data_IF_743501296101
#
_entry.id   IF_743501296101
#
_cell.length_a   1.000
_cell.length_b   1.000
_cell.length_c   1.000
_cell.angle_alpha   90.00
_cell.angle_beta   90.00
_cell.angle_gamma   90.00
#
_symmetry.space_group_name_H-M   'P 1'
#
loop_
_entity.id
_entity.type
_entity.pdbx_description
1 polymer ?
#
# COMPACT_ATOMS: atom_id res chain seq x y z
N UNK A 1 -16.15 14.61 -17.71
CA UNK A 1 -14.65 13.52 -17.91
C UNK A 1 -14.75 12.17 -17.68
N UNK A 2 -14.89 11.31 -18.20
CA UNK A 2 -14.67 9.83 -18.58
C UNK A 2 -13.25 9.51 -18.39
N UNK A 3 -13.22 8.90 -17.19
CA UNK A 3 -12.29 7.55 -16.08
C UNK A 3 -11.59 6.91 -17.68
N UNK A 4 -10.57 7.14 -17.93
CA UNK A 4 -9.74 5.76 -18.80
C UNK A 4 -10.24 4.56 -17.89
N UNK A 5 -10.94 3.29 -18.52
CA UNK A 5 -11.05 2.04 -17.32
C UNK A 5 -9.94 1.48 -17.21
N UNK A 6 -9.09 0.87 -16.22
CA UNK A 6 -7.97 0.22 -16.43
C UNK A 6 -8.17 -1.33 -17.05
N UNK A 7 -6.95 -1.22 -17.96
CA UNK A 7 -7.20 -2.79 -19.23
C UNK A 7 -6.54 -3.92 -17.96
N UNK A 8 -6.33 -3.79 -16.85
CA UNK A 8 -5.62 -5.23 -15.92
C UNK A 8 -6.66 -4.98 -14.84
N UNK A 9 -7.09 -6.31 -14.33
CA UNK A 9 -8.11 -6.10 -13.56
C UNK A 9 -7.28 -6.46 -12.31
N UNK A 10 -7.70 -5.95 -10.63
CA UNK A 10 -7.55 -6.79 -9.81
C UNK A 10 -7.48 -8.24 -9.61
N UNK A 11 -6.23 -8.16 -9.11
CA UNK A 11 -5.99 -10.16 -8.97
C UNK A 11 -5.67 -10.82 -10.30
N UNK A 12 -5.35 -10.27 -11.12
CA UNK A 12 -5.29 -10.65 -12.80
C UNK A 12 -3.53 -10.98 -12.74
N UNK A 13 -3.19 -11.85 -12.89
CA UNK A 13 -1.88 -12.44 -13.23
C UNK A 13 -1.22 -11.94 -14.20
N UNK A 14 -0.17 -11.30 -14.18
CA UNK A 14 0.75 -10.34 -14.87
C UNK A 14 2.16 -10.90 -15.04
N UNK A 15 2.70 -10.72 -16.38
CA UNK A 15 3.74 -11.12 -17.01
C UNK A 15 4.68 -9.51 -16.67
N UNK A 16 5.87 -8.89 -16.09
CA UNK A 16 6.65 -7.94 -16.47
C UNK A 16 7.56 -8.00 -17.88
N UNK A 17 6.89 -7.01 -18.56
CA UNK A 17 7.39 -7.11 -19.86
C UNK A 17 8.76 -5.59 -20.43
N UNK A 18 8.64 -4.61 -19.50
CA UNK A 18 9.96 -3.48 -19.29
C UNK A 18 11.03 -3.76 -19.46
N UNK A 19 11.84 -3.06 -19.94
CA UNK A 19 13.52 -3.62 -19.93
C UNK A 19 13.64 -1.89 -19.39
N UNK A 20 13.84 -1.79 -17.98
CA UNK A 20 13.46 -0.49 -17.34
C UNK A 20 14.85 -0.47 -16.17
N UNK A 21 15.69 0.30 -15.57
CA UNK A 21 16.20 0.07 -14.56
C UNK A 21 16.07 -0.53 -13.01
N UNK A 22 14.63 0.09 -12.79
CA UNK A 22 14.08 -1.02 -11.84
C UNK A 22 13.19 -1.56 -11.91
N UNK A 23 13.29 -2.34 -13.46
CA UNK A 23 12.06 -3.24 -13.15
C UNK A 23 12.98 -5.09 -13.54
N UNK A 24 14.52 -4.56 -13.79
CA UNK A 24 15.27 -5.50 -14.86
C UNK A 24 14.94 -6.90 -13.48
N UNK A 25 14.97 -6.94 -12.21
CA UNK A 25 14.43 -8.15 -11.13
C UNK A 25 13.60 -8.78 -11.83
N UNK A 26 12.63 -7.98 -11.97
CA UNK A 26 11.17 -8.55 -12.44
C UNK A 26 11.26 -8.99 -13.61
N UNK A 27 11.25 -8.41 -14.81
CA UNK A 27 11.39 -8.74 -16.00
C UNK A 27 11.52 -9.87 -16.56
N UNK A 28 10.14 -10.82 -17.07
CA UNK A 28 9.66 -11.68 -17.17
C UNK A 28 9.07 -12.73 -16.13
N UNK A 29 8.95 -12.05 -14.75
CA UNK A 29 8.22 -12.50 -13.56
C UNK A 29 7.02 -12.42 -13.52
N UNK A 30 5.94 -13.62 -13.32
CA UNK A 30 5.10 -13.85 -12.83
C UNK A 30 4.88 -12.76 -11.39
N UNK A 31 3.48 -11.75 -11.59
CA UNK A 31 2.96 -11.37 -10.27
C UNK A 31 1.53 -11.28 -10.26
N UNK A 32 0.77 -10.90 -9.18
CA UNK A 32 -0.52 -10.84 -9.22
C UNK A 32 -0.83 -9.22 -9.25
N UNK A 33 -1.45 -8.22 -9.98
CA UNK A 33 -2.26 -7.42 -9.49
C UNK A 33 -3.08 -6.99 -8.15
N UNK A 34 -2.46 -6.45 -6.97
CA UNK A 34 -3.25 -6.42 -5.51
C UNK A 34 -3.96 -4.93 -5.43
N UNK A 35 -3.27 -4.12 -6.64
CA UNK A 35 -4.48 -2.52 -6.53
C UNK A 35 -3.49 -1.85 -7.99
N UNK A 36 -4.54 -1.08 -8.45
CA UNK A 36 -4.37 0.00 -9.15
C UNK A 36 -4.74 1.22 -9.04
N UNK A 37 -4.41 2.21 -9.59
CA UNK A 37 -4.76 3.29 -9.28
C UNK A 37 -4.18 4.75 -11.10
N UNK A 38 -5.08 5.67 -11.08
CA UNK A 38 -4.38 6.53 -12.06
C UNK A 38 -2.97 6.85 -12.05
N UNK A 39 -1.72 6.80 -12.54
CA UNK A 39 -0.77 7.39 -11.90
C UNK A 39 0.50 8.58 -13.04
N UNK A 40 0.00 8.52 -13.69
CA UNK A 40 0.12 9.67 -14.87
C UNK A 40 -0.85 10.48 -15.70
N UNK A 41 -0.75 11.82 -14.82
CA UNK A 41 -1.72 13.36 -15.34
C UNK A 41 -0.73 13.90 -16.42
N UNK A 42 -1.08 13.93 -17.34
CA UNK A 42 -0.40 15.03 -18.56
C UNK A 42 -1.61 15.69 -19.29
N UNK A 43 -1.44 17.36 -19.54
CA UNK A 43 -2.93 17.90 -20.06
C UNK A 43 -3.95 17.71 -19.77
N UNK A 44 -3.95 17.79 -18.32
CA UNK A 44 -5.53 17.58 -17.73
C UNK A 44 -5.84 16.46 -17.90
N UNK A 45 -5.40 14.91 -18.31
CA UNK A 45 -5.91 14.21 -18.44
C UNK A 45 -5.19 12.73 -18.03
N UNK A 46 -5.93 11.66 -17.38
CA UNK A 46 -4.95 10.52 -16.38
C UNK A 46 -4.58 9.50 -17.69
N UNK A 47 -3.46 9.37 -18.14
CA UNK A 47 -3.05 8.80 -19.26
C UNK A 47 -2.56 7.68 -19.34
N UNK A 48 -1.84 7.25 -17.78
CA UNK A 48 -1.17 5.81 -17.42
C UNK A 48 -1.92 5.45 -16.41
N UNK A 49 -2.44 4.14 -16.13
CA UNK A 49 -2.18 3.25 -14.71
C UNK A 49 -1.17 2.93 -14.33
N UNK A 50 -1.01 3.25 -12.80
CA UNK A 50 -0.28 2.46 -12.10
C UNK A 50 -0.58 1.40 -10.80
N UNK A 51 0.14 0.12 -11.48
CA UNK A 51 -0.30 -0.90 -10.47
C UNK A 51 0.76 -1.58 -8.98
N UNK A 52 0.38 -2.01 -8.24
CA UNK A 52 0.53 -2.68 -7.35
C UNK A 52 1.39 -4.47 -7.49
N UNK A 53 1.88 -4.73 -7.66
CA UNK A 53 1.85 -6.30 -7.70
C UNK A 53 2.48 -6.84 -7.00
N UNK A 54 2.11 -8.49 -6.47
CA UNK A 54 3.05 -9.28 -5.44
C UNK A 54 3.48 -10.06 -6.71
N UNK A 55 4.97 -10.06 -6.19
CA UNK A 55 5.78 -11.62 -6.81
C UNK A 55 5.80 -12.75 -5.79
N UNK A 56 5.20 -13.82 -5.63
CA UNK A 56 5.13 -14.62 -5.00
C UNK A 56 6.70 -15.56 -4.93
N UNK A 57 7.56 -15.34 -6.17
CA UNK A 57 8.83 -15.63 -6.42
C UNK A 57 10.12 -15.25 -5.18
N UNK A 58 9.55 -13.94 -5.16
CA UNK A 58 10.59 -12.81 -4.57
C UNK A 58 10.17 -12.92 -3.43
N UNK A 59 9.21 -12.85 -2.83
CA UNK A 59 8.37 -12.06 -1.60
C UNK A 59 8.38 -10.80 -1.65
N UNK A 60 7.71 -10.33 -2.48
CA UNK A 60 7.76 -8.99 -2.79
C UNK A 60 6.67 -8.01 -3.69
N UNK A 61 6.51 -6.73 -3.00
CA UNK A 61 5.51 -5.65 -4.00
C UNK A 61 6.75 -4.87 -4.86
N UNK A 62 6.10 -4.82 -5.83
CA UNK A 62 6.43 -3.73 -6.42
C UNK A 62 5.46 -3.08 -7.52
N UNK A 63 6.17 -1.93 -8.37
CA UNK A 63 4.84 -0.77 -8.56
C UNK A 63 5.39 -0.59 -9.88
N UNK A 64 4.08 -1.03 -10.80
CA UNK A 64 4.75 -0.86 -12.49
C UNK A 64 3.34 0.29 -12.38
N UNK A 65 3.77 0.98 -14.35
CA UNK A 65 3.03 1.35 -14.79
C UNK A 65 1.95 0.48 -16.22
N UNK A 66 1.45 0.81 -16.13
CA UNK A 66 0.44 -0.59 -17.10
C UNK A 66 1.16 -0.92 -18.31
N UNK A 67 1.78 0.19 -19.22
CA UNK A 67 3.00 -0.46 -20.10
C UNK A 67 3.94 -1.12 -19.64
N UNK A 68 4.28 -1.65 -18.50
CA UNK A 68 5.13 -2.43 -18.24
C UNK A 68 4.86 -3.85 -18.11
N UNK A 69 3.26 -4.24 -18.02
CA UNK A 69 2.46 -5.02 -17.76
C UNK A 69 2.01 -5.52 -19.03
N UNK A 70 2.02 -7.23 -19.14
CA UNK A 70 1.45 -7.99 -19.91
C UNK A 70 0.25 -8.53 -19.29
N UNK A 71 -0.99 -8.58 -19.32
CA UNK A 71 -2.13 -9.49 -18.36
C UNK A 71 -1.63 -10.82 -19.37
N UNK A 72 -2.00 -12.19 -18.60
CA UNK A 72 -2.21 -13.42 -18.59
C UNK A 72 -3.50 -14.10 -19.01
N UNK A 73 -4.85 -13.32 -18.28
CA UNK A 73 -5.81 -13.69 -18.11
C UNK A 73 -6.44 -14.61 -17.26
N UNK A 74 -5.65 -14.48 -16.22
CA UNK A 74 -5.97 -15.72 -15.14
C UNK A 74 -5.70 -15.06 -13.93
N UNK A 75 -6.69 -15.19 -12.87
CA UNK A 75 -7.18 -14.39 -11.81
C UNK A 75 -6.56 -15.39 -10.62
N UNK A 76 -5.98 -14.86 -9.42
CA UNK A 76 -5.85 -15.37 -8.53
C UNK A 76 -6.93 -15.33 -7.61
N UNK A 77 -7.27 -16.16 -6.77
CA UNK A 77 -8.38 -16.12 -5.23
C UNK A 77 -7.94 -14.61 -4.53
N UNK A 78 -9.12 -14.03 -4.22
CA UNK A 78 -8.73 -13.07 -3.35
C UNK A 78 -7.89 -12.99 -1.76
N UNK A 79 -8.58 -14.55 -1.39
CA UNK A 79 -7.98 -14.91 -0.28
C UNK A 79 -6.47 -15.06 -0.22
N UNK A 80 -6.24 -15.67 -1.73
CA UNK A 80 -4.60 -15.73 -1.77
C UNK A 80 -3.65 -14.61 -1.33
N UNK A 81 -3.96 -13.27 -0.95
CA UNK A 81 -3.14 -11.97 -0.68
C UNK A 81 -4.02 -11.27 0.56
N UNK A 82 -4.98 -12.13 1.29
CA UNK A 82 -5.11 -11.62 2.85
C UNK A 82 -3.69 -11.93 3.47
N UNK A 83 -3.98 -10.95 4.46
CA UNK A 83 -3.23 -11.05 5.72
C UNK A 83 -3.25 -12.52 6.16
N UNK A 84 -2.36 -13.42 6.86
CA UNK A 84 -2.12 -14.43 7.62
C UNK A 84 -2.45 -13.84 9.19
N UNK A 85 -1.64 -13.03 9.46
CA UNK A 85 -1.49 -12.33 11.01
C UNK A 85 -1.24 -10.89 10.73
N UNK A 86 -0.85 -10.41 11.96
CA UNK A 86 -0.62 -8.89 11.83
C UNK A 86 0.51 -8.22 11.23
N UNK A 87 0.76 -7.94 9.90
CA UNK A 87 1.69 -6.91 9.23
C UNK A 87 1.86 -5.91 9.01
N UNK A 88 2.90 -5.20 8.32
CA UNK A 88 3.10 -3.63 8.26
C UNK A 88 4.18 -3.54 7.62
N UNK A 89 3.90 -2.29 7.14
CA UNK A 89 5.51 -1.86 5.95
C UNK A 89 5.36 -0.25 6.12
N UNK A 90 6.64 0.18 6.66
CA UNK A 90 6.86 1.58 6.46
C UNK A 90 6.93 1.91 5.42
N UNK A 91 6.20 2.97 4.59
CA UNK A 91 7.09 3.66 3.30
C UNK A 91 8.60 4.49 3.50
N UNK A 92 8.60 4.47 4.30
CA UNK A 92 10.04 5.53 4.70
C UNK A 92 10.88 4.69 6.11
N UNK A 93 12.09 5.13 6.27
CA UNK A 93 12.74 5.02 7.47
C UNK A 93 12.15 6.08 8.46
N UNK A 94 11.27 5.41 9.23
CA UNK A 94 10.60 6.01 10.88
C UNK A 94 11.97 6.88 11.07
N UNK A 95 12.06 8.22 11.26
CA UNK A 95 12.96 8.93 12.17
C UNK A 95 12.43 8.37 14.24
N UNK A 96 13.42 9.20 14.70
CA UNK A 96 13.31 9.41 16.11
C UNK A 96 12.15 10.32 16.59
N UNK A 97 11.72 11.24 15.67
CA UNK A 97 10.54 12.21 16.17
C UNK A 97 9.98 13.02 14.94
N UNK A 98 8.81 12.29 14.35
CA UNK A 98 8.31 12.19 12.63
C UNK A 98 6.94 13.45 13.09
N UNK A 99 7.16 14.36 11.85
CA UNK A 99 6.15 14.60 11.89
C UNK A 99 4.28 13.96 11.01
N UNK A 100 4.92 13.35 9.94
CA UNK A 100 4.05 12.28 9.23
C UNK A 100 5.09 10.69 9.48
N UNK A 101 3.86 9.64 9.75
CA UNK A 101 4.90 8.72 9.26
C UNK A 101 3.62 7.99 8.76
N UNK A 102 3.58 7.35 7.66
CA UNK A 102 2.72 6.38 6.63
C UNK A 102 3.25 5.10 6.63
N UNK A 103 2.22 4.21 5.86
CA UNK A 103 2.56 3.18 5.70
C UNK A 103 1.07 1.88 5.18
N UNK A 104 1.62 0.56 5.03
CA UNK A 104 0.37 -0.42 4.73
C UNK A 104 0.29 -1.35 6.09
N UNK A 105 -0.57 -1.53 6.07
CA UNK A 105 -1.02 -2.60 7.25
C UNK A 105 -1.92 -3.67 6.61
N UNK A 106 -1.62 -4.88 7.18
CA UNK A 106 -2.95 -5.88 7.11
C UNK A 106 -2.64 -6.55 8.02
N UNK A 107 -4.25 -7.31 8.35
CA UNK A 107 -4.55 -8.47 9.71
C UNK A 107 -4.91 -9.44 9.21
N UNK A 108 -5.36 -10.12 10.07
CA UNK A 108 -6.04 -11.87 9.70
C UNK A 108 -7.02 -11.73 8.98
N UNK A 109 -7.03 -12.41 7.73
CA UNK A 109 -8.24 -12.13 6.71
C UNK A 109 -8.60 -11.09 6.05
N UNK A 110 -7.79 -10.08 6.24
CA UNK A 110 -7.85 -8.69 5.10
C UNK A 110 -7.04 -8.64 4.23
N UNK A 111 -7.10 -7.81 2.95
CA UNK A 111 -6.20 -7.31 1.90
C UNK A 111 -5.51 -5.96 2.50
N UNK A 112 -4.32 -5.49 2.66
CA UNK A 112 -3.28 -3.93 2.60
C UNK A 112 -4.89 -3.08 2.67
N UNK A 113 -4.14 -2.25 3.91
CA UNK A 113 -4.92 -1.04 3.86
C UNK A 113 -3.81 -0.18 4.70
N UNK A 114 -4.40 1.43 4.59
CA UNK A 114 -2.87 2.43 4.94
C UNK A 114 -3.47 2.42 6.49
N UNK A 115 -2.33 3.27 7.02
CA UNK A 115 -2.10 3.52 8.17
C UNK A 115 -1.47 5.28 7.65
N UNK A 116 -1.55 5.78 8.34
CA UNK A 116 -1.56 7.37 8.42
C UNK A 116 -1.34 8.14 9.79
N UNK A 117 -0.53 8.31 10.59
CA UNK A 117 0.13 9.15 12.03
C UNK A 117 0.43 10.85 11.43
N UNK A 118 -0.25 11.38 12.13
CA UNK A 118 0.01 12.37 11.94
C UNK A 118 -0.12 13.39 13.22
N UNK A 119 1.07 14.38 13.23
CA UNK A 119 1.13 15.96 14.39
C UNK A 119 0.43 16.58 13.97
N UNK A 120 -1.21 16.57 14.59
CA UNK A 120 -2.06 18.05 14.75
C UNK A 120 -2.30 19.03 16.33
N UNK A 121 -2.81 19.93 15.90
CA UNK A 121 -2.91 20.95 17.32
C UNK A 121 -4.41 20.40 17.52
N UNK A 122 -4.30 19.30 18.47
CA UNK A 122 -4.96 19.02 19.02
C UNK A 122 -4.25 18.59 20.98
N UNK A 123 -5.29 18.31 21.87
CA UNK A 123 -5.25 17.97 23.26
C UNK A 123 -4.69 16.84 23.49
N UNK A 124 -5.39 15.61 22.77
CA UNK A 124 -5.04 14.64 22.93
C UNK A 124 -5.13 13.21 21.78
N UNK A 125 -4.49 12.20 22.00
CA UNK A 125 -4.68 11.40 21.07
C UNK A 125 -5.37 10.89 20.36
N UNK A 126 -6.13 11.10 19.37
CA UNK A 126 -7.50 10.09 18.17
C UNK A 126 -6.83 9.47 17.41
N UNK A 127 -7.97 8.62 17.09
CA UNK A 127 -8.03 7.58 15.66
C UNK A 127 -9.03 7.42 15.23
N UNK A 128 -9.49 7.41 13.92
CA UNK A 128 -10.86 6.64 13.26
C UNK A 128 -10.71 5.89 11.90
N UNK A 129 -11.52 5.34 11.27
CA UNK A 129 -11.38 4.22 10.34
C UNK A 129 -11.42 5.61 9.21
N UNK A 130 -10.91 5.49 7.93
CA UNK A 130 -11.15 5.68 6.74
C UNK A 130 -11.22 5.77 5.48
N UNK A 131 -11.55 5.80 4.49
CA UNK A 131 -11.74 5.37 2.91
C UNK A 131 -10.91 6.93 2.62
N UNK A 132 -9.95 6.36 1.57
CA UNK A 132 -9.59 7.41 0.21
C UNK A 132 -9.88 7.16 -0.81
N UNK A 133 -9.36 8.42 -1.78
CA UNK A 133 -10.02 8.36 -2.90
C UNK A 133 -10.12 7.20 -3.66
N UNK A 134 -9.05 6.72 -3.92
CA UNK A 134 -8.59 5.31 -4.23
C UNK A 134 -9.89 4.36 -3.63
N UNK A 135 -10.42 4.35 -2.72
CA UNK A 135 -11.57 3.38 -1.92
C UNK A 135 -11.07 2.48 -0.99
N UNK A 136 -9.45 2.84 -1.01
CA UNK A 136 -8.68 2.13 0.38
C UNK A 136 -9.21 2.57 1.33
N UNK A 137 -9.18 1.50 2.28
CA UNK A 137 -9.87 2.14 3.94
C UNK A 137 -8.50 1.52 4.69
N UNK A 138 -8.71 2.34 5.76
CA UNK A 138 -7.29 2.14 6.62
C UNK A 138 -7.60 3.35 8.19
N UNK A 139 -6.64 3.55 8.77
CA UNK A 139 -6.65 4.20 10.10
C UNK A 139 -5.63 5.19 9.83
N UNK A 140 -6.31 6.84 10.27
CA UNK A 140 -5.90 7.93 10.80
C UNK A 140 -5.70 8.04 12.04
N UNK A 141 -4.46 8.22 12.79
CA UNK A 141 -3.88 8.67 13.99
C UNK A 141 -3.80 10.21 14.18
N UNK A 142 -3.90 10.92 14.82
CA UNK A 142 -3.96 12.33 15.03
C UNK A 142 -3.47 12.30 16.39
N UNK A 143 -1.76 12.82 16.59
CA UNK A 143 -1.47 12.83 17.80
C UNK A 143 -1.08 14.59 18.36
N UNK A 144 -0.82 15.03 19.29
CA UNK A 144 -0.50 16.59 19.27
C UNK A 144 0.81 16.80 19.11
N UNK A 145 0.89 18.20 18.34
CA UNK A 145 2.31 18.76 18.32
C UNK A 145 3.45 18.04 19.16
N UNK A 146 2.75 17.94 20.24
CA UNK A 146 4.51 17.79 21.38
C UNK A 146 4.71 16.20 21.29
N UNK A 147 3.68 15.24 21.14
CA UNK A 147 4.33 14.15 21.48
C UNK A 147 5.77 13.29 20.22
N UNK A 148 5.84 12.55 21.02
CA UNK A 148 6.70 12.18 19.96
C UNK A 148 6.27 10.91 18.81
N UNK A 149 6.67 11.09 17.53
CA UNK A 149 5.77 9.90 16.45
C UNK A 149 7.12 9.27 15.48
N UNK A 150 7.77 8.03 16.83
CA UNK A 150 8.64 7.33 16.03
C UNK A 150 7.74 6.02 16.02
N UNK A 151 8.59 5.24 15.42
CA UNK A 151 8.31 3.65 15.08
C UNK A 151 7.73 3.42 16.44
N UNK A 152 7.96 3.49 17.59
CA UNK A 152 7.27 2.63 18.56
C UNK A 152 5.73 3.39 19.22
N UNK A 153 5.53 4.78 18.55
CA UNK A 153 4.42 5.46 18.69
C UNK A 153 3.58 4.86 17.80
N UNK A 154 3.61 4.19 16.43
CA UNK A 154 2.83 3.72 15.90
C UNK A 154 2.57 2.38 16.20
N UNK A 155 3.51 1.66 16.45
CA UNK A 155 3.30 0.09 16.88
C UNK A 155 2.24 0.29 18.46
N UNK A 156 2.69 1.42 18.85
CA UNK A 156 1.52 1.41 20.47
C UNK A 156 0.60 2.03 19.86
N UNK A 157 0.42 2.55 18.94
CA UNK A 157 -1.18 3.04 18.25
C UNK A 157 -2.17 2.03 17.80
N UNK A 158 -1.26 0.98 17.16
CA UNK A 158 -1.67 0.01 15.89
C UNK A 158 -1.93 -1.05 17.11
N UNK A 159 -1.31 -1.45 18.11
CA UNK A 159 -1.65 -2.49 19.17
C UNK A 159 -2.83 -2.12 20.39
N UNK A 160 -3.22 -0.94 20.18
CA UNK A 160 -4.45 -0.43 21.23
C UNK A 160 -5.75 -0.46 19.96
N UNK A 161 -5.72 -0.45 18.53
CA UNK A 161 -6.98 -0.49 17.98
C UNK A 161 -7.08 -2.21 17.76
N UNK A 162 -6.04 -2.84 17.62
CA UNK A 162 -6.31 -4.31 17.08
C UNK A 162 -6.45 -5.57 18.10
N UNK A 163 -5.63 -4.87 19.37
CA UNK A 163 -5.57 -5.37 20.75
C UNK A 163 -4.77 -6.46 20.45
N UNK A 164 -3.25 -5.94 19.97
CA UNK A 164 -2.00 -6.79 19.62
C UNK A 164 -0.81 -6.78 19.55
N UNK A 165 0.08 -6.88 20.34
CA UNK A 165 1.49 -6.81 20.03
C UNK A 165 2.22 -7.38 19.08
N UNK A 166 1.64 -8.05 18.16
CA UNK A 166 2.46 -8.96 17.58
C UNK A 166 2.42 -8.56 16.06
N UNK A 167 2.66 -7.08 16.11
CA UNK A 167 3.19 -7.01 14.68
C UNK A 167 4.32 -7.23 14.30
N UNK A 168 4.70 -7.49 12.86
CA UNK A 168 5.49 -7.99 11.98
C UNK A 168 5.99 -7.26 10.98
N UNK A 169 6.93 -6.82 10.67
CA UNK A 169 7.31 -5.72 10.01
C UNK A 169 7.85 -6.63 8.63
N UNK A 170 7.02 -6.49 7.48
CA UNK A 170 7.42 -6.99 6.19
C UNK A 170 7.86 -5.86 5.18
N UNK A 171 8.31 -6.48 3.98
CA UNK A 171 8.36 -5.45 2.64
C UNK A 171 6.82 -5.47 2.12
N UNK A 172 5.55 -4.72 2.32
CA UNK A 172 4.39 -4.70 2.01
C UNK A 172 4.91 -3.63 0.40
N UNK A 173 3.42 -3.27 0.19
CA UNK A 173 2.90 -2.07 -0.57
C UNK A 173 3.24 -1.16 -0.36
N UNK A 174 3.52 -0.36 -0.90
CA UNK A 174 4.09 1.30 -1.05
C UNK A 174 2.48 1.71 -1.19
N UNK A 175 2.00 2.78 0.31
CA UNK A 175 0.76 2.94 0.26
C UNK A 175 0.69 4.59 -0.48
N UNK A 176 1.66 5.24 -0.79
CA UNK A 176 0.96 6.55 -2.02
C UNK A 176 0.78 5.59 -3.12
N UNK A 177 0.74 4.48 -3.66
CA UNK A 177 -0.05 3.93 -4.61
C UNK A 177 -1.43 3.18 -4.04
N UNK A 178 -1.93 2.84 -2.82
CA UNK A 178 -2.65 2.56 -2.62
C UNK A 178 -3.57 4.00 -2.06
N UNK A 179 -3.37 5.29 -1.53
CA UNK A 179 -3.78 6.25 -1.15
C UNK A 179 -5.20 6.99 -2.52
#
# INVERSE_FOLDING_TARGET
>A
MQKKESGIRRFEVVSVVADGPGCREFTGQLGTVIWCDPAVYRRGEWTEWGYCVYFPTLDRYASFLESSLQPTGRLDAEEAHQGRRFELSFDTVVGEDADVVEGSYRVPGRPWEIFLFEKRDIAEPRHHFSTWRSGITGLEFFLPKRAVLDREAVLRGLAEVFSTQDWVEVRGPDSLLLK
#
